data_IF_937933016288
#
_entry.id   IF_937933016288
#
_cell.length_a   1.000
_cell.length_b   1.000
_cell.length_c   1.000
_cell.angle_alpha   90.00
_cell.angle_beta   90.00
_cell.angle_gamma   90.00
#
_symmetry.space_group_name_H-M   'P 1'
#
loop_
_entity.id
_entity.type
_entity.pdbx_description
1 polymer ?
#
# COMPACT_ATOMS: atom_id res chain seq x y z
N UNK A 1 13.71 56.58 61.99
CA UNK A 1 12.73 57.63 62.77
C UNK A 1 11.67 56.86 63.11
N UNK A 2 11.52 56.81 64.43
CA UNK A 2 10.70 55.98 65.58
C UNK A 2 9.11 55.81 64.59
N UNK A 3 9.19 54.65 65.80
CA UNK A 3 7.44 54.23 66.40
C UNK A 3 7.73 53.96 67.28
N UNK A 4 7.17 54.27 68.64
CA UNK A 4 6.79 54.03 70.05
C UNK A 4 5.54 53.60 69.85
N UNK A 5 5.65 52.45 71.19
CA UNK A 5 4.41 51.69 71.77
C UNK A 5 3.10 52.57 72.27
N UNK A 6 1.94 51.68 71.97
CA UNK A 6 1.21 50.90 72.70
C UNK A 6 -0.02 50.16 72.20
N UNK A 7 -1.20 49.36 72.58
CA UNK A 7 -0.78 47.76 72.39
C UNK A 7 -2.04 47.53 72.26
N UNK A 8 -1.84 46.23 71.13
CA UNK A 8 -2.90 44.60 71.16
C UNK A 8 -3.61 44.40 69.60
N UNK A 9 -2.07 44.65 68.78
CA UNK A 9 -2.39 44.15 67.28
C UNK A 9 -1.35 43.24 67.49
N UNK A 10 -1.76 41.60 67.40
CA UNK A 10 -0.91 40.70 67.48
C UNK A 10 -0.45 40.64 65.95
N UNK A 11 0.86 40.98 65.64
CA UNK A 11 1.34 41.00 64.54
C UNK A 11 0.80 39.40 63.77
N UNK A 12 0.30 39.11 63.61
CA UNK A 12 -0.18 37.77 62.56
C UNK A 12 1.19 37.89 61.59
N UNK A 13 2.08 36.90 61.52
CA UNK A 13 3.73 37.07 61.80
C UNK A 13 3.99 36.74 59.67
N UNK A 14 4.26 37.72 58.76
CA UNK A 14 4.62 37.73 57.64
C UNK A 14 5.80 36.16 57.94
N UNK A 15 6.79 36.01 58.73
CA UNK A 15 7.14 34.75 58.77
C UNK A 15 6.79 33.73 58.62
N UNK A 16 5.18 33.38 58.92
CA UNK A 16 4.46 32.42 58.87
C UNK A 16 4.27 31.99 57.53
N UNK A 17 4.04 33.01 56.61
CA UNK A 17 3.30 32.86 55.55
C UNK A 17 4.92 32.19 54.68
N UNK A 18 5.90 33.08 54.64
CA UNK A 18 6.65 32.88 54.01
C UNK A 18 7.93 31.61 54.12
N UNK A 19 7.39 30.73 55.25
CA UNK A 19 7.97 29.53 55.72
C UNK A 19 6.99 28.33 55.06
N UNK A 20 5.78 29.07 55.39
CA UNK A 20 4.95 27.86 54.18
C UNK A 20 4.72 27.92 52.76
N UNK A 21 5.19 28.95 52.01
CA UNK A 21 5.39 29.13 50.95
C UNK A 21 6.80 28.52 50.64
N UNK A 22 7.93 28.45 51.13
CA UNK A 22 9.38 27.79 51.32
C UNK A 22 9.04 26.34 51.40
N UNK A 23 8.33 26.24 52.38
CA UNK A 23 8.01 24.29 52.34
C UNK A 23 7.30 23.81 50.77
N UNK A 24 6.13 24.93 50.57
CA UNK A 24 5.39 24.03 48.93
C UNK A 24 6.37 24.23 47.91
N UNK A 25 7.49 25.33 47.87
CA UNK A 25 8.55 25.58 46.65
C UNK A 25 9.45 24.45 47.00
N UNK A 26 10.16 23.73 48.12
CA UNK A 26 11.05 22.79 47.71
C UNK A 26 10.11 21.66 47.80
N UNK A 27 9.16 21.11 48.01
CA UNK A 27 7.70 19.81 47.64
C UNK A 27 7.52 20.20 46.17
N UNK A 28 7.68 20.66 45.36
CA UNK A 28 7.39 20.97 44.04
C UNK A 28 8.53 20.66 43.55
N UNK A 29 9.84 21.70 43.46
CA UNK A 29 11.14 20.98 42.98
C UNK A 29 11.67 19.50 43.24
N UNK A 30 10.89 18.89 43.80
CA UNK A 30 11.05 17.14 44.47
C UNK A 30 10.07 16.30 43.34
N UNK A 31 8.87 17.05 43.19
CA UNK A 31 8.14 16.81 42.30
C UNK A 31 8.61 16.49 40.83
N UNK A 32 9.12 17.59 40.70
CA UNK A 32 10.09 17.80 39.42
C UNK A 32 11.23 16.95 39.24
N UNK A 33 11.96 16.54 39.72
CA UNK A 33 13.21 15.38 40.13
C UNK A 33 12.86 14.18 39.50
N UNK A 34 11.20 13.52 40.59
CA UNK A 34 10.92 12.29 40.50
C UNK A 34 11.09 11.48 38.97
N UNK A 35 11.85 10.58 38.67
CA UNK A 35 11.65 9.95 37.02
C UNK A 35 10.49 9.29 37.01
N UNK A 36 10.15 9.47 35.33
CA UNK A 36 8.76 8.84 35.19
C UNK A 36 9.16 7.21 36.01
N UNK A 37 7.66 6.67 36.33
CA UNK A 37 7.48 5.34 36.77
C UNK A 37 7.44 4.42 35.57
N UNK A 38 8.45 3.00 36.22
CA UNK A 38 8.87 2.37 34.86
C UNK A 38 7.51 1.72 33.70
N UNK A 39 6.68 2.10 34.39
CA UNK A 39 5.49 1.44 33.14
C UNK A 39 5.28 2.50 31.90
N UNK A 40 5.98 3.43 31.91
CA UNK A 40 5.87 4.65 31.05
C UNK A 40 7.43 4.61 29.99
N UNK A 41 7.87 3.58 30.67
CA UNK A 41 9.27 3.70 29.93
C UNK A 41 8.77 2.84 28.64
N UNK A 42 9.25 2.93 27.64
CA UNK A 42 9.60 1.92 26.20
C UNK A 42 10.28 0.40 26.74
N UNK A 43 9.69 -0.82 26.18
CA UNK A 43 10.46 -2.13 26.77
C UNK A 43 12.33 -1.87 26.01
N UNK A 44 13.21 -2.03 26.94
CA UNK A 44 14.30 -1.92 26.37
C UNK A 44 14.87 -2.82 25.12
N UNK A 45 14.90 -2.23 24.14
CA UNK A 45 15.31 -3.68 23.15
C UNK A 45 16.29 -4.34 23.40
N UNK A 46 16.03 -5.93 23.61
CA UNK A 46 16.97 -7.29 23.78
C UNK A 46 18.12 -6.82 22.08
N UNK A 47 19.19 -7.00 22.43
CA UNK A 47 20.10 -7.15 21.16
C UNK A 47 19.47 -8.50 19.85
N UNK A 48 18.94 -9.41 20.72
CA UNK A 48 18.15 -10.24 19.99
C UNK A 48 17.03 -10.07 19.62
N UNK A 49 16.11 -9.26 19.62
CA UNK A 49 14.68 -8.67 19.27
C UNK A 49 14.94 -8.10 17.84
N UNK A 50 16.28 -7.21 18.03
CA UNK A 50 16.94 -6.58 16.76
C UNK A 50 17.26 -7.71 15.84
N UNK A 51 17.61 -8.18 15.82
CA UNK A 51 18.47 -9.10 14.43
C UNK A 51 17.28 -9.82 13.98
N UNK A 52 16.22 -10.78 14.53
CA UNK A 52 15.31 -10.68 14.21
C UNK A 52 14.06 -9.90 13.42
N UNK A 53 14.22 -8.85 14.06
CA UNK A 53 13.36 -7.53 13.09
C UNK A 53 14.14 -7.23 11.83
N UNK A 54 15.07 -7.18 11.91
CA UNK A 54 16.16 -6.61 10.79
C UNK A 54 15.77 -7.96 9.90
N UNK A 55 15.90 -9.22 9.83
CA UNK A 55 15.89 -10.28 9.04
C UNK A 55 14.55 -10.69 8.35
N UNK A 56 13.10 -10.35 9.03
CA UNK A 56 12.22 -10.40 8.42
C UNK A 56 12.17 -9.01 7.71
N UNK A 57 12.48 -7.90 8.12
CA UNK A 57 12.50 -6.57 7.35
C UNK A 57 13.69 -7.42 5.82
N UNK A 58 14.33 -7.61 5.94
CA UNK A 58 15.48 -7.76 4.40
C UNK A 58 14.55 -8.93 3.91
N UNK A 59 13.82 -10.20 4.37
CA UNK A 59 13.04 -10.67 3.87
C UNK A 59 11.56 -10.26 2.88
N UNK A 60 11.13 -9.03 3.42
CA UNK A 60 10.14 -8.48 3.05
C UNK A 60 10.91 -7.80 2.13
N UNK A 61 11.84 -7.01 1.76
CA UNK A 61 12.41 -6.18 1.10
C UNK A 61 13.00 -7.32 -0.60
N UNK A 62 13.57 -8.39 0.09
CA UNK A 62 13.73 -9.60 -1.35
C UNK A 62 12.82 -9.94 -2.06
N UNK A 63 11.32 -10.31 -1.24
CA UNK A 63 10.50 -10.94 -1.69
C UNK A 63 9.36 -9.93 -2.68
N UNK A 64 9.75 -8.66 -2.04
CA UNK A 64 9.03 -7.07 -2.49
C UNK A 64 10.35 -6.76 -3.65
N UNK A 65 11.57 -7.45 -3.78
CA UNK A 65 11.96 -6.83 -5.15
C UNK A 65 11.64 -8.12 -6.42
N UNK A 66 11.86 -8.95 -5.73
CA UNK A 66 11.47 -9.86 -6.99
C UNK A 66 10.38 -9.92 -7.57
N UNK A 67 9.35 -9.54 -7.06
CA UNK A 67 8.13 -9.10 -7.78
C UNK A 67 8.10 -8.06 -8.20
N UNK A 68 9.08 -6.72 -7.92
CA UNK A 68 8.79 -5.39 -8.41
C UNK A 68 9.47 -5.25 -10.15
N UNK A 69 9.74 -6.49 -11.16
CA UNK A 69 9.80 -6.18 -12.05
C UNK A 69 8.26 -6.03 -12.50
N UNK A 70 7.79 -4.76 -12.40
CA UNK A 70 6.37 -4.18 -12.92
C UNK A 70 5.87 -4.95 -14.18
N UNK A 71 4.82 -5.34 -14.52
CA UNK A 71 4.75 -5.98 -15.21
C UNK A 71 4.38 -5.09 -16.62
N UNK A 72 5.43 -5.73 -17.63
CA UNK A 72 5.26 -4.83 -18.99
C UNK A 72 4.26 -4.31 -19.70
N UNK A 73 3.25 -5.69 -19.44
CA UNK A 73 1.79 -5.24 -20.09
C UNK A 73 0.91 -5.67 -19.13
N UNK A 74 -0.66 -5.42 -19.17
CA UNK A 74 -1.80 -5.93 -18.11
C UNK A 74 -2.34 -5.66 -19.20
N UNK A 75 -3.90 -6.90 -18.60
CA UNK A 75 -4.70 -6.78 -19.47
C UNK A 75 -5.99 -6.77 -19.03
N UNK A 76 -7.00 -5.56 -19.28
CA UNK A 76 -7.95 -5.41 -17.93
C UNK A 76 -9.26 -5.88 -18.79
N UNK A 77 -10.05 -6.24 -17.85
CA UNK A 77 -11.22 -7.14 -18.30
C UNK A 77 -12.10 -7.19 -16.92
N UNK A 78 -13.52 -6.93 -17.25
CA UNK A 78 -14.27 -7.22 -16.27
C UNK A 78 -15.54 -8.19 -16.29
N UNK A 79 -16.21 -8.37 -15.41
CA UNK A 79 -17.31 -9.52 -15.67
C UNK A 79 -18.75 -8.62 -15.96
N UNK A 80 -18.80 -7.57 -16.25
CA UNK A 80 -19.37 -7.09 -17.56
C UNK A 80 -19.86 -7.90 -19.10
N UNK A 81 -18.08 -8.61 -19.07
CA UNK A 81 -18.33 -9.46 -20.09
C UNK A 81 -18.81 -10.92 -19.87
N UNK A 82 -19.73 -11.66 -20.35
CA UNK A 82 -20.01 -13.63 -19.85
C UNK A 82 -18.97 -14.05 -19.88
N UNK A 83 -18.82 -15.09 -18.88
CA UNK A 83 -17.65 -16.27 -18.68
C UNK A 83 -17.03 -16.84 -20.09
N UNK A 84 -18.05 -16.77 -20.78
CA UNK A 84 -17.81 -17.50 -22.15
C UNK A 84 -16.65 -16.43 -23.23
N UNK A 85 -17.06 -15.48 -22.73
CA UNK A 85 -15.85 -14.49 -22.89
C UNK A 85 -14.50 -14.54 -22.59
N UNK A 86 -14.67 -14.28 -21.16
CA UNK A 86 -13.65 -14.51 -20.47
C UNK A 86 -12.60 -15.73 -21.13
N UNK A 87 -13.26 -17.07 -20.79
CA UNK A 87 -12.28 -18.28 -21.30
C UNK A 87 -11.85 -18.37 -22.39
N UNK A 88 -12.52 -17.51 -23.28
CA UNK A 88 -11.77 -17.41 -24.61
C UNK A 88 -10.57 -16.38 -24.68
N UNK A 89 -10.75 -15.14 -24.19
CA UNK A 89 -9.69 -14.38 -23.86
C UNK A 89 -8.10 -15.08 -23.20
N UNK A 90 -8.56 -15.18 -21.95
CA UNK A 90 -7.58 -15.41 -21.07
C UNK A 90 -6.59 -16.10 -20.98
N UNK A 91 -6.74 -17.19 -21.92
CA UNK A 91 -5.92 -18.41 -22.41
C UNK A 91 -4.63 -17.68 -23.42
N UNK A 92 -4.88 -16.72 -24.44
CA UNK A 92 -4.59 -15.70 -25.05
C UNK A 92 -3.46 -15.16 -24.14
N UNK A 93 -3.95 -14.17 -22.80
CA UNK A 93 -3.30 -13.51 -22.03
C UNK A 93 -2.08 -14.42 -21.61
N UNK A 94 -2.53 -15.63 -21.08
CA UNK A 94 -1.47 -16.55 -20.35
C UNK A 94 -0.44 -17.03 -21.28
N UNK A 95 -0.54 -17.33 -22.63
CA UNK A 95 0.32 -17.52 -24.11
C UNK A 95 1.27 -16.16 -24.17
N UNK A 96 1.13 -15.00 -23.59
CA UNK A 96 1.88 -13.91 -23.68
C UNK A 96 2.69 -13.50 -22.51
N UNK A 97 2.67 -14.40 -21.37
CA UNK A 97 2.86 -14.14 -19.92
C UNK A 97 1.85 -12.70 -19.55
N UNK A 98 1.19 -12.09 -20.30
CA UNK A 98 0.17 -10.87 -19.68
C UNK A 98 -0.59 -11.47 -18.43
N UNK A 99 -0.44 -10.94 -17.12
CA UNK A 99 -1.54 -10.84 -16.08
C UNK A 99 -2.43 -10.42 -16.58
N UNK A 100 -3.96 -11.24 -16.39
CA UNK A 100 -5.25 -10.62 -16.34
C UNK A 100 -5.46 -9.69 -14.91
N UNK A 101 -6.13 -8.76 -15.08
CA UNK A 101 -6.76 -8.28 -14.14
C UNK A 101 -8.45 -7.94 -14.14
N UNK A 102 -8.99 -7.98 -12.63
CA UNK A 102 -10.75 -7.90 -13.10
C UNK A 102 -11.01 -6.71 -12.22
N UNK A 103 -11.52 -5.63 -12.67
CA UNK A 103 -12.22 -4.61 -12.33
C UNK A 103 -13.43 -4.98 -11.21
N UNK A 104 -12.98 -5.26 -9.68
CA UNK A 104 -14.18 -4.92 -9.14
C UNK A 104 -15.39 -6.05 -8.52
N UNK A 105 -16.57 -5.98 -8.18
CA UNK A 105 -17.85 -6.98 -8.06
C UNK A 105 -18.40 -7.38 -8.60
N UNK A 106 -18.73 -8.58 -8.94
CA UNK A 106 -19.98 -9.26 -9.65
C UNK A 106 -20.90 -8.72 -8.64
N UNK A 107 -22.06 -7.52 -8.81
CA UNK A 107 -23.44 -7.18 -8.57
C UNK A 107 -22.89 -7.08 -7.10
N UNK A 108 -21.69 -6.49 -6.22
CA UNK A 108 -21.45 -5.92 -5.24
C UNK A 108 -21.09 -6.88 -4.48
N UNK A 109 -20.94 -8.11 -4.69
CA UNK A 109 -20.68 -9.68 -4.29
C UNK A 109 -19.74 -10.38 -4.56
N UNK A 110 -18.87 -9.97 -3.26
CA UNK A 110 -17.72 -11.08 -3.39
C UNK A 110 -17.77 -12.37 -3.72
N UNK A 111 -18.34 -12.91 -2.63
CA UNK A 111 -18.54 -14.35 -3.42
C UNK A 111 -18.70 -14.91 -4.58
N UNK A 112 -19.76 -13.94 -5.37
CA UNK A 112 -20.17 -14.24 -6.66
C UNK A 112 -18.91 -13.85 -7.98
N UNK A 113 -17.73 -13.31 -6.93
CA UNK A 113 -16.91 -12.60 -7.88
C UNK A 113 -15.85 -13.76 -7.59
N UNK A 114 -14.97 -14.20 -6.22
CA UNK A 114 -14.49 -15.36 -5.93
C UNK A 114 -15.20 -16.51 -6.75
N UNK A 115 -16.12 -16.81 -6.66
CA UNK A 115 -16.45 -17.96 -7.29
C UNK A 115 -16.16 -18.12 -8.80
N UNK A 116 -16.29 -16.97 -9.75
CA UNK A 116 -16.17 -16.96 -10.85
C UNK A 116 -15.04 -17.18 -11.20
N UNK A 117 -13.94 -16.27 -10.60
CA UNK A 117 -12.77 -16.42 -10.66
C UNK A 117 -11.99 -18.06 -10.58
N UNK A 118 -12.63 -18.29 -8.80
CA UNK A 118 -12.13 -19.58 -9.17
C UNK A 118 -12.60 -20.71 -10.07
N UNK A 119 -14.24 -20.56 -11.03
CA UNK A 119 -14.52 -21.09 -12.09
C UNK A 119 -13.77 -21.46 -12.88
N UNK A 120 -13.22 -20.02 -13.24
CA UNK A 120 -12.27 -19.83 -14.18
C UNK A 120 -11.02 -20.33 -14.17
N UNK A 121 -10.35 -20.28 -12.86
CA UNK A 121 -8.86 -20.63 -12.45
C UNK A 121 -9.01 -22.26 -12.65
N UNK A 122 -9.87 -22.95 -12.24
CA UNK A 122 -10.41 -24.59 -12.28
C UNK A 122 -10.13 -25.06 -13.72
N UNK A 123 -11.17 -24.42 -14.59
CA UNK A 123 -11.27 -25.09 -15.46
C UNK A 123 -10.42 -24.82 -16.50
N UNK A 124 -9.37 -24.09 -16.57
CA UNK A 124 -8.19 -24.03 -17.49
C UNK A 124 -6.76 -23.74 -17.16
N UNK A 125 -6.68 -23.94 -16.01
CA UNK A 125 -5.01 -23.50 -14.81
C UNK A 125 -4.99 -21.90 -15.72
N UNK A 126 -5.83 -21.18 -15.78
CA UNK A 126 -5.84 -19.37 -16.16
C UNK A 126 -4.96 -18.92 -15.41
N UNK A 127 -4.09 -18.16 -16.51
CA UNK A 127 -2.74 -17.19 -15.57
C UNK A 127 -3.62 -16.58 -14.51
N UNK A 128 -3.21 -16.51 -13.57
CA UNK A 128 -3.28 -15.50 -11.91
C UNK A 128 -3.83 -14.68 -12.62
N UNK A 129 -5.37 -14.44 -12.60
CA UNK A 129 -6.43 -13.51 -12.23
C UNK A 129 -6.09 -12.86 -11.23
N UNK A 130 -6.19 -11.79 -11.34
CA UNK A 130 -5.87 -10.37 -10.27
C UNK A 130 -7.24 -9.74 -10.10
N UNK A 131 -7.25 -9.39 -8.87
CA UNK A 131 -7.93 -8.03 -8.61
C UNK A 131 -7.59 -7.00 -8.17
N UNK A 132 -7.54 -6.05 -8.74
CA UNK A 132 -6.54 -4.70 -8.27
C UNK A 132 -7.38 -3.11 -9.33
N UNK A 133 -8.41 -2.90 -8.24
CA UNK A 133 -9.37 -1.56 -8.54
C UNK A 133 -8.59 -0.48 -8.97
N UNK A 134 -6.88 -0.64 -8.31
CA UNK A 134 -6.25 0.83 -7.95
C UNK A 134 -5.66 0.98 -9.15
N UNK A 135 -5.02 -0.33 -10.36
CA UNK A 135 -4.57 0.17 -11.28
C UNK A 135 -5.48 0.08 -12.59
N UNK A 136 -7.45 -0.15 -12.54
CA UNK A 136 -8.00 0.75 -13.17
C UNK A 136 -8.12 2.18 -13.38
N UNK A 137 -8.17 2.87 -11.99
CA UNK A 137 -8.36 3.98 -11.84
C UNK A 137 -6.54 4.59 -12.08
N UNK A 138 -5.81 4.09 -12.40
CA UNK A 138 -4.54 4.14 -12.81
C UNK A 138 -4.61 4.73 -14.05
N UNK A 139 -4.59 4.20 -15.04
CA UNK A 139 -4.93 3.96 -16.01
C UNK A 139 -5.93 4.59 -17.29
N UNK A 140 -6.88 4.86 -15.93
CA UNK A 140 -8.48 5.55 -16.85
C UNK A 140 -8.67 4.25 -17.14
N UNK A 141 -9.19 3.12 -17.10
CA UNK A 141 -9.52 2.35 -18.03
C UNK A 141 -11.30 2.63 -17.35
N UNK A 142 -11.78 2.68 -18.47
CA UNK A 142 -13.40 3.15 -18.63
C UNK A 142 -14.15 1.80 -19.40
N UNK A 143 -13.54 1.65 -20.50
CA UNK A 143 -13.55 0.58 -21.34
C UNK A 143 -12.98 -0.73 -21.29
N UNK A 144 -13.78 -1.95 -21.36
CA UNK A 144 -12.91 -3.39 -21.44
C UNK A 144 -13.75 -4.00 -22.14
N UNK A 145 -12.76 -5.05 -23.02
CA UNK A 145 -11.33 -5.26 -22.55
C UNK A 145 -10.50 -4.11 -23.51
N UNK A 146 -9.34 -3.97 -22.57
CA UNK A 146 -8.17 -3.40 -22.57
C UNK A 146 -6.79 -3.74 -22.29
N UNK A 147 -5.74 -3.39 -23.29
CA UNK A 147 -4.47 -3.85 -22.98
C UNK A 147 -3.69 -2.63 -22.97
N UNK A 148 -2.94 -2.84 -21.81
CA UNK A 148 -1.79 -1.68 -21.45
C UNK A 148 -0.67 -2.19 -21.74
N UNK A 149 0.90 -1.16 -22.22
CA UNK A 149 2.08 -1.52 -22.07
C UNK A 149 2.30 -0.58 -21.62
N UNK A 150 3.44 -0.91 -20.68
CA UNK A 150 4.07 0.18 -20.22
C UNK A 150 5.52 -0.05 -20.86
N UNK A 151 5.96 1.27 -20.77
CA UNK A 151 7.67 1.69 -21.21
C UNK A 151 8.68 1.76 -19.91
N UNK A 152 9.83 1.27 -20.21
CA UNK A 152 11.07 1.55 -19.36
C UNK A 152 10.98 3.31 -18.63
N UNK A 153 10.37 4.17 -19.36
CA UNK A 153 10.31 5.63 -19.19
C UNK A 153 9.04 6.23 -18.52
N UNK A 154 8.21 5.53 -17.98
CA UNK A 154 7.07 5.53 -17.77
C UNK A 154 6.07 5.74 -18.65
N UNK A 155 6.47 6.46 -19.95
CA UNK A 155 5.19 5.89 -20.79
C UNK A 155 4.17 4.88 -20.88
N UNK A 156 2.84 4.60 -21.04
CA UNK A 156 2.17 3.84 -21.60
C UNK A 156 1.02 4.08 -23.12
N UNK A 157 1.07 2.93 -23.54
CA UNK A 157 0.16 2.41 -24.26
C UNK A 157 -0.44 2.42 -24.14
N UNK A 158 -2.07 2.32 -24.43
CA UNK A 158 -3.39 1.69 -24.13
C UNK A 158 -4.50 1.62 -25.61
N UNK A 159 -4.72 0.23 -25.31
CA UNK A 159 -5.53 -0.70 -26.91
C UNK A 159 -6.40 -0.70 -25.96
N UNK A 160 -7.76 -0.04 -26.89
CA UNK A 160 -8.95 -0.90 -26.68
C UNK A 160 -9.45 -1.56 -27.80
N UNK A 161 -10.27 -2.48 -27.32
CA UNK A 161 -11.26 -3.43 -27.61
C UNK A 161 -11.19 -4.86 -28.22
N UNK A 162 -12.41 -5.45 -28.56
CA UNK A 162 -12.22 -6.98 -28.33
C UNK A 162 -11.51 -7.10 -29.60
N UNK A 163 -9.98 -7.32 -29.71
CA UNK A 163 -9.02 -7.61 -30.81
C UNK A 163 -8.39 -8.54 -29.84
N UNK A 164 -7.64 -9.53 -31.03
CA UNK A 164 -6.76 -10.02 -30.21
C UNK A 164 -5.51 -9.69 -29.68
N UNK A 165 -4.60 -10.19 -28.54
CA UNK A 165 -4.00 -9.54 -27.48
C UNK A 165 -2.58 -9.56 -28.37
N UNK A 166 -2.34 -10.59 -29.54
CA UNK A 166 -0.97 -10.70 -30.32
C UNK A 166 -1.23 -9.23 -31.36
N UNK A 167 -2.29 -9.30 -31.80
CA UNK A 167 -2.74 -8.32 -33.06
C UNK A 167 -2.90 -6.65 -31.73
N UNK A 168 -3.09 -6.31 -31.25
CA UNK A 168 -3.18 -5.50 -30.01
C UNK A 168 -1.06 -4.99 -29.50
N UNK A 169 -0.40 -5.93 -29.50
CA UNK A 169 0.78 -5.94 -29.54
C UNK A 169 1.26 -5.81 -30.37
N UNK A 170 1.13 -5.78 -31.77
CA UNK A 170 1.22 -5.83 -33.10
C UNK A 170 1.10 -4.44 -33.12
N UNK A 171 0.17 -3.79 -33.35
CA UNK A 171 -0.53 -2.16 -33.38
C UNK A 171 0.49 -1.23 -32.31
N UNK A 172 0.60 -2.01 -31.34
CA UNK A 172 1.52 -0.90 -30.07
C UNK A 172 3.00 -1.28 -30.95
N UNK A 173 3.35 -2.03 -31.67
CA UNK A 173 4.48 -2.45 -32.19
C UNK A 173 5.00 -1.16 -33.49
N UNK A 174 3.34 -1.37 -34.08
CA UNK A 174 3.75 -0.16 -35.27
C UNK A 174 3.46 1.08 -35.07
N UNK A 175 2.77 1.53 -34.45
CA UNK A 175 2.19 2.75 -34.16
C UNK A 175 2.77 3.70 -32.91
N UNK A 176 2.46 2.70 -31.31
CA UNK A 176 2.83 2.95 -30.07
C UNK A 176 3.89 3.73 -30.17
N UNK A 177 4.38 4.24 -28.35
CA UNK A 177 5.25 5.11 -28.06
C UNK A 177 5.99 3.33 -27.31
N UNK A 178 5.84 2.61 -26.65
CA UNK A 178 5.99 1.28 -26.44
C UNK A 178 6.32 0.71 -27.58
N UNK A 179 7.14 1.01 -28.69
CA UNK A 179 7.40 -0.36 -29.42
C UNK A 179 8.01 -1.52 -29.10
N UNK A 180 9.31 -0.73 -28.63
CA UNK A 180 10.13 -1.78 -28.19
C UNK A 180 10.15 -2.86 -27.30
N UNK A 181 9.22 -2.14 -26.50
CA UNK A 181 8.26 -3.41 -25.17
C UNK A 181 7.47 -4.24 -25.79
N UNK A 182 6.65 -3.82 -27.07
CA UNK A 182 5.92 -4.69 -27.26
C UNK A 182 6.64 -5.43 -28.34
N UNK A 183 7.66 -5.82 -28.86
CA UNK A 183 8.64 -6.49 -29.94
C UNK A 183 8.89 -7.22 -28.86
N UNK A 184 10.10 -7.19 -27.89
CA UNK A 184 9.96 -7.98 -26.68
C UNK A 184 9.62 -9.00 -26.18
N UNK A 185 7.55 -8.90 -25.63
CA UNK A 185 6.77 -9.66 -25.45
C UNK A 185 6.68 -10.34 -26.67
N UNK A 186 6.82 -9.94 -28.00
CA UNK A 186 6.40 -10.91 -29.30
C UNK A 186 7.09 -11.89 -29.49
N UNK A 187 8.35 -11.20 -29.44
CA UNK A 187 10.05 -12.03 -29.37
C UNK A 187 10.09 -13.21 -28.25
N UNK A 188 9.34 -12.90 -26.90
CA UNK A 188 9.53 -14.11 -25.94
C UNK A 188 8.92 -14.71 -26.34
N UNK A 189 7.47 -14.64 -26.82
CA UNK A 189 6.60 -15.75 -27.13
C UNK A 189 6.54 -15.98 -28.47
N UNK A 190 7.14 -16.76 -29.50
CA UNK A 190 6.65 -16.85 -30.51
C UNK A 190 6.02 -18.09 -30.85
N UNK A 191 4.97 -17.61 -32.05
CA UNK A 191 3.28 -18.55 -32.17
C UNK A 191 4.13 -20.59 -32.36
#
# INVERSE_FOLDING_TARGET
>A
MSCTLSPGIVCASQDSADFIESLRDRSDAQRYQAPPPAFLQPPRPSVQGNALAQSLLQQQRTASQRNKKQPVALYFVSFSIPEEGLLRMLPEARSLNIPALVNGLIDNDMRKTASAVFRLTREKNTGGVQVDPTQFARFGITTVPSLVVTCNDGAFDLVRGNIHLRQALERVAAEGECRETAKAILAENPT
#
